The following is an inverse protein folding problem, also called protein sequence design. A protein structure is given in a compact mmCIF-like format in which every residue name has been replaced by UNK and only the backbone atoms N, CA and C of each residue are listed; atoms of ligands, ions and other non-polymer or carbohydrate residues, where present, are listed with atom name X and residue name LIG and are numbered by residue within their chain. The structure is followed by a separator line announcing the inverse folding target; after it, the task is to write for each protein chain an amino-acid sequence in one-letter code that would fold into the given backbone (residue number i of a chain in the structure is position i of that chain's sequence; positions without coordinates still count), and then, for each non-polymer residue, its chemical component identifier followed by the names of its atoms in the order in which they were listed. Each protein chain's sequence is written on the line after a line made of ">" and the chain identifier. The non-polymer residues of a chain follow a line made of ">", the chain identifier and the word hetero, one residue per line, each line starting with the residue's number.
data_IF_806319541851
#
_entry.id   IF_806319541851
#
_cell.length_a   1.000
_cell.length_b   1.000
_cell.length_c   1.000
_cell.angle_alpha   90.00
_cell.angle_beta   90.00
_cell.angle_gamma   90.00
#
_symmetry.space_group_name_H-M   'P 1'
#
loop_
_entity.id
_entity.type
_entity.pdbx_description
1 polymer ?
#
# COMPACT_ATOMS: atom_id res chain seq x y z
N UNK A 1 24.09 -34.61 19.94
CA UNK A 1 23.38 -33.57 19.76
C UNK A 1 24.16 -32.14 19.00
N UNK A 2 23.29 -31.88 17.87
CA UNK A 2 24.55 -30.60 16.86
C UNK A 2 23.20 -30.29 16.74
N UNK A 3 24.05 -29.00 17.42
CA UNK A 3 22.99 -27.35 17.88
C UNK A 3 23.04 -27.20 15.96
N UNK A 4 22.43 -26.66 15.29
CA UNK A 4 22.31 -26.03 14.23
C UNK A 4 21.81 -24.62 14.39
N UNK A 5 22.65 -23.71 14.65
CA UNK A 5 22.34 -22.30 14.96
C UNK A 5 22.48 -21.62 13.44
N UNK A 6 20.96 -21.27 12.91
CA UNK A 6 20.94 -20.64 12.05
C UNK A 6 20.93 -19.08 12.45
N UNK A 7 21.85 -18.77 11.70
CA UNK A 7 22.52 -17.62 11.24
C UNK A 7 21.16 -16.43 10.12
N UNK A 8 19.94 -16.03 10.92
CA UNK A 8 19.21 -15.17 10.19
C UNK A 8 20.13 -14.05 9.87
N UNK A 9 20.58 -14.24 8.73
CA UNK A 9 21.04 -13.34 7.85
C UNK A 9 19.81 -11.96 7.84
N UNK A 10 20.29 -10.75 8.59
CA UNK A 10 19.41 -9.50 8.27
C UNK A 10 19.87 -8.74 6.74
N UNK A 11 19.62 -9.55 6.03
CA UNK A 11 19.94 -8.40 4.20
C UNK A 11 19.17 -7.13 4.87
N UNK A 12 19.92 -6.10 5.28
CA UNK A 12 19.47 -4.54 5.03
C UNK A 12 19.35 -4.70 3.90
N UNK A 13 17.66 -4.78 3.50
CA UNK A 13 17.16 -4.18 2.03
C UNK A 13 17.42 -3.20 2.15
N UNK A 14 18.38 -2.44 1.35
CA UNK A 14 18.43 -1.18 0.62
C UNK A 14 17.84 -0.97 -0.91
N UNK A 15 16.84 -0.94 -0.42
CA UNK A 15 15.78 -0.99 -1.75
C UNK A 15 16.32 0.71 -2.03
N UNK A 16 16.94 0.46 -3.43
CA UNK A 16 16.80 2.01 -3.95
C UNK A 16 15.92 2.81 -4.13
N UNK A 17 15.93 3.94 -4.03
CA UNK A 17 14.87 5.57 -3.87
C UNK A 17 14.26 5.68 -4.91
N UNK A 18 13.54 4.04 -5.36
CA UNK A 18 13.12 4.27 -6.77
C UNK A 18 11.93 3.06 -5.96
N UNK A 19 10.77 3.24 -5.36
CA UNK A 19 9.87 2.66 -5.37
C UNK A 19 8.74 2.46 -6.58
N UNK A 20 8.80 1.87 -7.55
CA UNK A 20 7.71 2.01 -8.79
C UNK A 20 6.38 2.00 -7.93
N UNK A 21 5.99 2.87 -8.28
CA UNK A 21 4.77 3.69 -7.51
C UNK A 21 3.48 2.95 -7.87
N UNK A 22 3.47 1.92 -8.07
CA UNK A 22 2.37 0.95 -8.36
C UNK A 22 2.16 0.36 -7.29
N UNK A 23 1.40 1.33 -5.91
CA UNK A 23 0.58 0.72 -5.36
C UNK A 23 -0.28 -0.14 -5.78
N UNK A 24 -0.65 -1.47 -4.95
CA UNK A 24 -1.72 -2.01 -5.21
C UNK A 24 -2.60 -2.05 -6.50
N UNK A 25 -3.18 -2.98 -6.95
CA UNK A 25 -4.07 -2.64 -7.88
C UNK A 25 -5.23 -3.12 -7.16
N UNK A 26 -6.55 -2.22 -7.45
CA UNK A 26 -7.62 -2.78 -6.85
C UNK A 26 -8.19 -2.98 -8.38
N UNK A 27 -8.01 -4.64 -7.99
CA UNK A 27 -8.86 -5.22 -8.64
C UNK A 27 -10.49 -5.72 -9.00
N UNK A 28 -10.88 -5.27 -7.83
CA UNK A 28 -12.31 -5.54 -7.48
C UNK A 28 -12.87 -4.85 -6.06
N UNK A 29 -14.27 -5.68 -5.68
CA UNK A 29 -14.53 -5.20 -4.08
C UNK A 29 -14.89 -6.88 -4.12
N UNK A 30 -15.54 -6.87 -2.43
CA UNK A 30 -15.93 -8.12 -2.09
C UNK A 30 -17.30 -7.67 -1.93
N UNK A 31 -17.93 -8.12 -2.20
CA UNK A 31 -19.74 -7.86 -2.40
C UNK A 31 -20.56 -8.47 -0.90
N UNK A 32 -19.83 -9.45 -0.23
CA UNK A 32 -20.41 -9.95 1.25
C UNK A 32 -19.54 -10.94 1.47
N UNK A 33 -19.01 -11.03 3.14
CA UNK A 33 -18.50 -12.39 3.67
C UNK A 33 -18.96 -13.63 3.11
N UNK A 34 -20.05 -13.71 3.03
CA UNK A 34 -21.33 -15.29 2.77
C UNK A 34 -21.05 -15.24 1.21
N UNK A 35 -20.43 -14.51 0.45
CA UNK A 35 -19.85 -15.11 -1.30
C UNK A 35 -18.75 -16.01 -1.03
N UNK A 36 -17.84 -15.28 -0.22
CA UNK A 36 -16.64 -15.68 0.11
C UNK A 36 -16.67 -16.99 0.91
N UNK A 37 -17.69 -17.30 1.57
CA UNK A 37 -17.60 -18.20 2.31
C UNK A 37 -18.50 -19.67 1.36
N UNK A 38 -19.52 -19.21 0.72
CA UNK A 38 -20.08 -19.83 -0.03
C UNK A 38 -19.08 -20.46 -1.35
N UNK A 39 -17.97 -19.68 -1.70
CA UNK A 39 -16.36 -20.43 -2.56
C UNK A 39 -15.85 -20.97 -1.44
N UNK A 40 -15.80 -21.22 -0.18
CA UNK A 40 -15.12 -21.92 0.30
C UNK A 40 -14.25 -21.47 1.27
N UNK A 41 -14.18 -20.19 1.55
CA UNK A 41 -13.27 -19.54 2.01
C UNK A 41 -13.81 -19.46 3.31
N UNK A 42 -12.12 -19.44 4.43
CA UNK A 42 -12.97 -19.24 6.16
C UNK A 42 -11.88 -18.13 6.72
N UNK A 43 -12.11 -18.28 7.97
CA UNK A 43 -10.62 -17.56 8.68
C UNK A 43 -9.97 -18.51 9.17
N UNK A 44 -8.16 -17.75 8.94
CA UNK A 44 -7.14 -18.99 9.46
C UNK A 44 -6.86 -18.36 10.74
N UNK A 45 -7.35 -17.41 11.59
CA UNK A 45 -7.39 -16.63 12.49
C UNK A 45 -8.22 -16.78 13.75
N UNK A 46 -9.67 -17.26 13.06
CA UNK A 46 -10.25 -17.31 14.04
C UNK A 46 -11.65 -16.95 14.05
N UNK A 47 -11.45 -15.54 13.48
CA UNK A 47 -12.35 -14.05 13.61
C UNK A 47 -13.80 -14.95 13.12
N UNK A 48 -14.71 -14.33 14.13
CA UNK A 48 -15.53 -14.69 13.66
C UNK A 48 -16.86 -14.65 12.47
N UNK A 49 -17.84 -14.97 12.01
CA UNK A 49 -18.54 -14.21 10.97
C UNK A 49 -19.05 -13.41 10.81
N UNK A 50 -19.62 -12.43 11.95
CA UNK A 50 -19.86 -11.33 11.97
C UNK A 50 -19.29 -9.80 12.35
N UNK A 51 -17.64 -10.09 12.64
CA UNK A 51 -16.76 -9.63 12.73
C UNK A 51 -16.18 -9.25 10.94
N UNK A 52 -15.81 -10.52 10.28
CA UNK A 52 -16.28 -10.66 9.22
C UNK A 52 -16.91 -10.15 7.82
N UNK A 53 -18.13 -10.32 7.97
CA UNK A 53 -18.88 -9.96 7.34
C UNK A 53 -18.91 -8.22 7.72
N UNK A 54 -18.28 -7.55 8.78
CA UNK A 54 -18.58 -6.28 8.58
C UNK A 54 -17.56 -5.34 8.20
N UNK A 55 -16.61 -5.94 8.44
CA UNK A 55 -15.11 -5.69 8.23
C UNK A 55 -14.57 -5.62 6.56
N UNK A 56 -15.03 -6.79 6.05
CA UNK A 56 -15.24 -7.43 4.64
C UNK A 56 -16.10 -6.70 4.06
N UNK A 57 -16.71 -6.48 3.85
CA UNK A 57 -18.23 -5.65 3.13
C UNK A 57 -17.51 -4.58 2.77
N UNK A 58 -17.36 -5.10 1.42
CA UNK A 58 -16.83 -3.72 0.21
C UNK A 58 -15.91 -3.11 0.28
N UNK A 59 -15.00 -4.07 1.15
CA UNK A 59 -13.26 -4.38 0.68
C UNK A 59 -12.84 -4.54 -0.15
N UNK A 60 -11.67 -3.29 -0.54
CA UNK A 60 -10.71 -3.42 -1.67
C UNK A 60 -10.03 -4.98 -2.05
N UNK A 61 -10.08 -5.56 -3.13
CA UNK A 61 -9.42 -7.03 -3.77
C UNK A 61 -8.34 -5.90 -4.35
N UNK A 62 -7.17 -6.35 -4.17
CA UNK A 62 -5.69 -5.67 -4.14
C UNK A 62 -5.37 -6.91 -5.17
N UNK A 63 -4.87 -6.83 -6.23
CA UNK A 63 -3.67 -7.39 -7.06
C UNK A 63 -4.07 -9.13 -6.68
N UNK A 64 -5.42 -9.75 -7.51
CA UNK A 64 -5.94 -10.82 -7.15
C UNK A 64 -5.90 -11.47 -8.92
N UNK A 65 -4.94 -11.82 -9.16
CA UNK A 65 -4.39 -12.28 -10.33
C UNK A 65 -4.54 -13.99 -10.63
N UNK A 66 -4.78 -14.27 -11.56
CA UNK A 66 -4.80 -16.32 -11.60
C UNK A 66 -4.02 -16.72 -11.40
N UNK A 67 -2.61 -16.09 -11.68
CA UNK A 67 -1.25 -16.48 -10.97
C UNK A 67 -0.63 -16.17 -9.95
N UNK A 68 -1.30 -15.51 -8.96
CA UNK A 68 -1.03 -15.28 -7.94
C UNK A 68 -1.53 -16.43 -6.70
N UNK A 69 -0.56 -16.73 -6.10
CA UNK A 69 -0.71 -17.77 -4.54
C UNK A 69 -1.66 -17.06 -3.85
N UNK A 70 -1.59 -15.82 -3.62
CA UNK A 70 -2.46 -14.86 -2.64
C UNK A 70 -2.63 -13.61 -2.90
N UNK A 71 -3.91 -12.97 -2.52
CA UNK A 71 -4.26 -11.44 -2.67
C UNK A 71 -4.38 -11.00 -1.68
N UNK A 72 -4.27 -9.57 -1.54
CA UNK A 72 -4.65 -8.27 -0.44
C UNK A 72 -6.09 -7.94 -0.65
N UNK A 73 -7.08 -7.97 0.92
CA UNK A 73 -8.18 -7.53 1.32
C UNK A 73 -7.35 -5.77 1.63
N UNK A 74 -8.23 -4.99 1.52
CA UNK A 74 -8.42 -3.92 2.08
C UNK A 74 -9.13 -3.03 2.51
N UNK A 75 -9.93 -3.18 4.13
CA UNK A 75 -10.81 -3.02 4.45
C UNK A 75 -11.25 -1.56 3.94
N UNK A 76 -12.68 -1.09 3.75
CA UNK A 76 -13.45 0.32 2.95
C UNK A 76 -12.79 1.28 3.63
N UNK A 77 -12.57 2.13 3.78
CA UNK A 77 -11.76 3.38 3.62
C UNK A 77 -10.83 3.92 4.31
N UNK A 78 -9.95 2.66 3.67
CA UNK A 78 -8.24 2.47 4.26
C UNK A 78 -7.56 1.86 5.17
N UNK A 79 -8.28 0.95 6.09
CA UNK A 79 -8.15 0.56 7.67
C UNK A 79 -7.98 -0.75 7.14
N UNK A 80 -7.81 -1.99 8.36
CA UNK A 80 -7.08 -3.45 8.17
C UNK A 80 -6.94 -4.11 6.87
N UNK A 81 -5.51 -4.74 6.79
CA UNK A 81 -5.44 -5.27 5.44
C UNK A 81 -5.42 -7.16 5.86
N UNK A 82 -6.03 -7.63 4.95
CA UNK A 82 -5.96 -9.82 5.03
C UNK A 82 -5.33 -9.90 3.97
N UNK A 83 -4.52 -10.94 4.20
CA UNK A 83 -3.81 -11.67 3.38
C UNK A 83 -5.13 -12.74 3.15
N UNK A 84 -5.49 -13.18 1.85
CA UNK A 84 -6.16 -14.22 1.27
C UNK A 84 -5.27 -15.23 0.52
N UNK A 85 -5.38 -16.69 0.79
CA UNK A 85 -4.46 -17.82 0.50
C UNK A 85 -5.42 -18.32 -0.16
N UNK A 86 -5.45 -18.71 -1.57
CA UNK A 86 -6.07 -19.19 -2.56
C UNK A 86 -6.24 -20.86 -2.77
N UNK A 87 -4.59 -21.01 -1.85
CA UNK A 87 -4.35 -22.74 -1.94
C UNK A 87 -5.38 -23.25 -0.75
N UNK A 88 -5.07 -22.72 0.20
CA UNK A 88 -6.06 -23.07 1.44
C UNK A 88 -7.21 -22.54 1.68
N UNK A 89 -7.55 -21.35 1.22
CA UNK A 89 -9.06 -20.90 1.26
C UNK A 89 -9.30 -20.02 2.28
N UNK A 90 -8.29 -19.21 2.66
CA UNK A 90 -8.02 -18.84 3.94
C UNK A 90 -7.88 -17.39 4.35
N UNK A 91 -8.80 -16.54 5.08
CA UNK A 91 -8.09 -15.20 5.00
C UNK A 91 -7.47 -14.90 6.81
N UNK A 92 -6.81 -13.99 6.63
CA UNK A 92 -6.43 -13.71 7.60
C UNK A 92 -6.05 -12.15 7.93
N UNK A 93 -6.50 -11.23 8.95
CA UNK A 93 -5.58 -10.10 9.79
C UNK A 93 -3.88 -10.06 9.51
N UNK A 94 -3.51 -9.07 8.70
CA UNK A 94 -2.06 -8.58 8.56
C UNK A 94 -2.08 -8.29 10.08
N UNK A 95 -1.18 -8.77 11.36
CA UNK A 95 -0.55 -7.63 12.21
C UNK A 95 -0.21 -6.34 11.72
N UNK A 96 -0.37 -5.63 11.46
CA UNK A 96 0.54 -4.06 11.21
C UNK A 96 0.70 -3.02 12.39
N UNK A 97 1.64 -2.35 12.47
CA UNK A 97 1.77 -1.45 13.35
C UNK A 97 2.73 -0.63 13.08
N UNK A 98 1.80 0.77 11.70
CA UNK A 98 1.98 1.62 10.94
C UNK A 98 2.52 2.63 12.55
N UNK A 99 3.54 3.20 11.88
CA UNK A 99 4.80 4.13 12.47
C UNK A 99 3.82 5.39 12.84
N UNK A 100 2.61 6.42 11.69
CA UNK A 100 2.14 7.36 12.31
C UNK A 100 0.44 6.50 12.66
N UNK A 101 0.63 5.63 13.02
CA UNK A 101 -0.44 4.89 13.77
C UNK A 101 -2.05 5.06 12.96
N UNK A 102 -1.86 5.16 11.52
CA UNK A 102 -3.02 5.44 11.08
C UNK A 102 -2.41 3.98 9.70
N UNK A 103 -3.74 3.34 8.86
CA UNK A 103 -3.41 1.87 8.05
C UNK A 103 -3.53 2.94 6.74
N UNK A 104 -3.71 4.34 6.71
CA UNK A 104 -3.89 5.21 5.65
C UNK A 104 -2.01 5.35 5.00
N UNK A 105 -1.50 5.31 6.05
CA UNK A 105 -0.12 5.06 5.35
C UNK A 105 0.51 4.05 4.98
N UNK A 106 -0.52 3.25 5.06
CA UNK A 106 -0.15 1.27 4.31
C UNK A 106 0.16 1.35 2.84
N UNK A 107 0.47 1.32 2.53
CA UNK A 107 0.85 1.18 0.88
C UNK A 107 1.44 -0.91 0.67
N UNK A 108 0.45 -1.07 -0.38
CA UNK A 108 0.70 -2.91 -0.71
C UNK A 108 1.43 -2.56 -1.89
N UNK A 109 2.59 -3.29 -2.32
CA UNK A 109 2.89 -3.60 -3.72
C UNK A 109 3.04 -5.03 -4.27
N UNK A 110 2.73 -5.43 -5.16
CA UNK A 110 2.80 -6.85 -6.05
C UNK A 110 4.32 -6.67 -6.52
N UNK A 111 5.30 -7.49 -6.85
CA UNK A 111 6.59 -7.62 -7.32
C UNK A 111 6.54 -8.50 -8.00
N UNK A 112 5.99 -8.93 -9.20
CA UNK A 112 5.75 -10.76 -9.85
C UNK A 112 7.05 -10.27 -11.00
N UNK A 113 7.75 -9.73 -10.96
CA UNK A 113 9.16 -9.62 -11.74
C UNK A 113 10.52 -9.97 -10.96
N UNK A 114 11.17 -11.10 -11.01
CA UNK A 114 12.75 -11.70 -10.27
C UNK A 114 13.35 -10.87 -10.97
N UNK A 115 13.72 -9.65 -9.84
CA UNK A 115 14.41 -8.85 -9.89
C UNK A 115 16.31 -8.92 -9.00
N UNK A 116 15.92 -10.13 -8.47
CA UNK A 116 17.07 -11.07 -7.69
C UNK A 116 16.82 -11.44 -6.34
N UNK A 117 15.65 -10.29 -5.69
CA UNK A 117 15.35 -10.67 -4.20
C UNK A 117 13.78 -11.93 -4.84
N UNK A 118 13.46 -12.36 -6.00
CA UNK A 118 11.78 -13.73 -6.02
C UNK A 118 10.77 -12.26 -6.12
N UNK A 119 10.22 -13.01 -5.99
CA UNK A 119 8.58 -12.72 -6.33
C UNK A 119 7.85 -12.58 -5.24
N UNK A 120 7.08 -11.01 -4.69
CA UNK A 120 6.39 -11.00 -3.61
C UNK A 120 5.36 -10.06 -3.52
N UNK A 121 4.58 -10.46 -2.78
CA UNK A 121 3.66 -8.94 -2.06
C UNK A 121 4.71 -8.28 -0.69
N UNK A 122 4.97 -6.97 -0.85
CA UNK A 122 5.37 -5.84 -0.07
C UNK A 122 4.13 -5.25 0.71
N UNK A 123 4.49 -4.96 1.79
CA UNK A 123 3.75 -4.25 2.67
C UNK A 123 4.53 -2.87 2.75
N UNK A 124 4.43 -1.74 2.97
CA UNK A 124 4.84 -0.69 2.86
C UNK A 124 4.36 0.75 3.77
N UNK A 125 5.09 0.82 4.93
CA UNK A 125 5.10 1.72 5.63
C UNK A 125 5.09 3.41 4.96
N UNK A 126 4.62 3.77 4.28
CA UNK A 126 5.50 5.21 3.84
C UNK A 126 5.55 6.54 4.67
N UNK A 127 4.72 6.14 6.35
CA UNK A 127 4.99 7.11 7.28
C UNK A 127 4.53 8.69 6.92
N UNK A 128 3.72 8.54 5.74
CA UNK A 128 3.18 10.22 5.72
C UNK A 128 2.73 11.07 6.52
N UNK A 129 1.81 10.27 7.53
CA UNK A 129 1.73 11.33 8.56
C UNK A 129 2.20 11.72 9.52
N UNK A 130 3.61 10.88 9.44
CA UNK A 130 4.48 11.16 10.53
C UNK A 130 5.18 12.33 10.05
N UNK A 131 5.73 12.20 8.94
CA UNK A 131 5.97 13.17 7.95
C UNK A 131 5.48 14.25 7.80
N UNK A 132 4.21 14.57 7.66
CA UNK A 132 3.59 15.91 7.77
C UNK A 132 3.25 16.30 8.79
N UNK A 133 3.14 15.93 10.30
CA UNK A 133 3.16 16.44 11.05
C UNK A 133 4.37 17.00 11.75
N UNK A 134 5.46 16.52 11.45
CA UNK A 134 6.71 16.92 11.59
C UNK A 134 6.73 18.20 11.13
N UNK A 135 6.26 18.51 9.43
CA UNK A 135 6.31 19.24 8.66
C UNK A 135 5.43 20.73 9.09
N UNK A 136 4.73 20.03 9.93
CA UNK A 136 3.55 21.25 10.61
C UNK A 136 3.56 21.82 11.43
N UNK A 137 4.88 20.87 12.58
CA UNK A 137 5.71 21.42 13.67
C UNK A 137 6.31 22.32 13.15
N UNK A 138 6.54 22.21 12.12
CA UNK A 138 7.98 23.13 12.01
C UNK A 138 7.11 24.77 11.37
N UNK A 139 6.07 24.60 10.84
CA UNK A 139 5.36 25.32 9.70
C UNK A 139 4.20 26.40 10.62
N UNK A 140 3.90 25.58 11.60
CA UNK A 140 2.69 26.28 12.49
C UNK A 140 3.20 26.15 14.24
N UNK A 141 4.02 26.46 14.43
CA UNK A 141 4.37 26.01 15.89
C UNK A 141 3.55 26.54 16.98
N UNK A 142 3.55 25.85 17.98
CA UNK A 142 2.53 26.52 18.80
C UNK A 142 2.77 26.98 19.63
N UNK A 143 3.85 27.66 19.82
CA UNK A 143 4.90 28.74 20.73
C UNK A 143 4.56 29.94 19.54
N UNK A 144 5.34 31.26 19.94
CA UNK A 144 5.74 32.12 18.85
C UNK A 144 7.35 31.59 19.50
N UNK A 145 7.71 30.81 17.96
CA UNK A 145 8.91 30.52 17.58
C UNK A 145 9.49 31.93 16.86
N UNK A 146 10.83 32.18 16.77
CA UNK A 146 11.59 33.41 16.31
C UNK A 146 11.38 32.63 14.55
N UNK A 147 10.33 32.89 13.68
CA UNK A 147 9.97 32.76 12.50
C UNK A 147 11.66 32.32 11.67
N UNK A 148 12.37 31.02 11.35
CA UNK A 148 12.97 31.32 10.45
C UNK A 148 12.65 32.27 9.05
N UNK A 149 13.85 32.20 8.38
CA UNK A 149 14.00 32.87 7.18
C UNK A 149 13.42 31.68 6.38
N UNK A 150 12.39 31.78 5.66
CA UNK A 150 11.86 31.40 4.40
C UNK A 150 13.01 30.08 3.71
N UNK A 151 14.44 30.28 3.42
CA UNK A 151 15.60 29.42 2.77
C UNK A 151 15.72 28.20 4.39
N UNK A 152 15.87 29.20 5.82
CA UNK A 152 15.98 27.61 6.85
C UNK A 152 14.71 27.06 6.78
N UNK A 153 13.29 27.19 6.61
CA UNK A 153 12.43 26.77 6.56
C UNK A 153 12.42 25.60 5.62
N UNK A 154 12.48 26.15 4.49
CA UNK A 154 12.73 25.28 3.19
C UNK A 154 13.71 24.04 3.67
N UNK A 155 15.08 24.30 4.08
CA UNK A 155 15.70 23.37 4.49
C UNK A 155 15.51 22.47 5.62
N UNK A 156 14.96 22.80 6.72
CA UNK A 156 14.90 22.54 7.43
C UNK A 156 13.16 21.05 6.81
N UNK A 157 12.78 21.59 6.34
CA UNK A 157 11.69 20.81 5.76
C UNK A 157 11.88 20.10 4.22
N UNK A 158 13.31 20.02 4.28
CA UNK A 158 13.80 19.08 3.29
C UNK A 158 14.50 17.84 3.95
N UNK A 159 15.33 18.29 4.82
CA UNK A 159 15.57 17.54 5.84
C UNK A 159 15.22 16.54 6.34
N UNK A 160 13.35 16.72 7.19
CA UNK A 160 12.56 15.76 7.52
C UNK A 160 12.45 15.09 6.13
N UNK A 161 11.98 15.50 5.10
CA UNK A 161 11.52 14.41 3.87
C UNK A 161 12.89 13.09 3.58
N UNK A 162 14.11 14.14 4.01
CA UNK A 162 14.95 12.74 3.70
C UNK A 162 15.14 12.13 4.98
N UNK A 163 14.48 12.48 6.19
CA UNK A 163 14.57 11.62 7.22
C UNK A 163 13.92 10.54 7.68
N UNK A 164 12.36 10.79 6.91
CA UNK A 164 11.21 10.03 7.46
C UNK A 164 11.10 9.76 5.80
N UNK A 165 11.60 8.62 5.57
CA UNK A 165 11.38 7.44 4.37
C UNK A 165 10.37 6.83 4.59
N UNK A 166 9.87 5.88 3.39
CA UNK A 166 9.20 4.52 3.78
C UNK A 166 10.03 3.70 3.64
N UNK A 167 9.24 2.66 4.50
CA UNK A 167 9.84 1.60 5.01
C UNK A 167 8.77 0.17 4.67
N UNK A 168 9.47 -1.27 3.86
CA UNK A 168 8.69 -2.50 4.02
C UNK A 168 8.86 -2.96 5.22
N UNK A 169 7.56 -2.81 5.94
CA UNK A 169 7.03 -3.52 7.21
C UNK A 169 7.02 -5.23 6.95
N UNK A 170 6.15 -5.62 6.20
CA UNK A 170 6.37 -7.19 5.64
C UNK A 170 6.46 -7.33 4.34
N UNK A 171 6.97 -8.51 3.73
CA UNK A 171 7.73 -9.33 2.47
C UNK A 171 6.35 -10.72 2.84
N UNK A 172 5.93 -11.03 1.50
CA UNK A 172 5.18 -11.97 1.18
C UNK A 172 5.65 -12.90 -0.24
N UNK A 173 6.16 -13.91 0.25
CA UNK A 173 6.83 -14.52 -0.94
C UNK A 173 5.35 -14.93 -1.89
N UNK A 174 5.68 -15.13 -3.38
CA UNK A 174 4.22 -15.31 -4.10
C UNK A 174 4.92 -15.79 -5.21
N UNK A 175 4.38 -15.87 -6.53
CA UNK A 175 4.58 -16.60 -7.94
C UNK A 175 5.19 -15.28 -8.73
N UNK A 176 6.81 -15.87 -9.26
CA UNK A 176 6.87 -15.04 -10.56
C UNK A 176 6.29 -15.04 -11.49
N UNK A 177 5.97 -14.07 -12.33
CA UNK A 177 5.58 -13.96 -13.37
C UNK A 177 6.47 -13.84 -14.59
N UNK A 178 5.62 -14.56 -15.85
CA UNK A 178 6.25 -14.76 -17.15
C UNK A 178 6.05 -13.71 -18.31
N UNK A 179 6.85 -13.44 -19.28
CA UNK A 179 6.74 -11.78 -20.23
C UNK A 179 5.28 -12.02 -20.47
N UNK A 180 4.46 -12.73 -21.13
CA UNK A 180 2.89 -12.38 -21.08
C UNK A 180 2.47 -11.56 -19.74
N UNK A 181 2.35 -12.16 -18.54
CA UNK A 181 2.01 -11.64 -17.42
C UNK A 181 2.48 -10.64 -17.30
N UNK A 182 3.93 -10.35 -17.26
CA UNK A 182 4.22 -8.75 -17.06
C UNK A 182 3.73 -7.58 -18.03
N UNK A 183 3.31 -8.34 -19.75
CA UNK A 183 3.22 -7.46 -20.38
C UNK A 183 1.03 -7.03 -19.89
N UNK A 184 1.10 -7.92 -19.29
CA UNK A 184 -0.43 -7.68 -18.52
C UNK A 184 -0.65 -7.04 -17.88
N UNK A 185 0.51 -6.83 -16.80
CA UNK A 185 0.58 -6.49 -15.47
C UNK A 185 0.76 -4.29 -16.31
N UNK A 186 1.63 -4.39 -17.08
CA UNK A 186 2.15 -3.08 -17.46
C UNK A 186 1.25 -2.64 -18.34
N UNK A 187 0.60 -3.64 -18.84
CA UNK A 187 -0.99 -2.54 -19.89
C UNK A 187 -2.29 -2.32 -18.89
N UNK A 188 -2.56 -2.54 -17.49
CA UNK A 188 -3.49 -2.54 -16.38
C UNK A 188 -2.65 -0.91 -15.88
N UNK A 189 -1.24 -0.99 -16.07
CA UNK A 189 -0.50 -0.24 -14.95
C UNK A 189 -0.67 1.45 -15.82
N UNK A 190 -0.75 1.32 -17.23
CA UNK A 190 -0.69 2.19 -18.14
C UNK A 190 -2.06 2.75 -18.59
N UNK A 191 -3.09 1.99 -18.33
CA UNK A 191 -4.83 2.44 -18.25
C UNK A 191 -4.91 3.10 -17.23
N UNK A 192 -4.21 2.86 -16.04
CA UNK A 192 -5.04 3.50 -14.64
C UNK A 192 -3.98 4.91 -14.84
N UNK A 193 -2.69 5.07 -15.35
CA UNK A 193 -2.46 5.71 -15.58
C UNK A 193 -2.74 6.86 -16.30
N UNK A 194 -3.45 6.67 -17.79
CA UNK A 194 -4.07 7.17 -18.72
C UNK A 194 -5.56 8.00 -17.31
N UNK A 195 -6.03 7.48 -17.13
CA UNK A 195 -7.23 7.22 -16.43
C UNK A 195 -7.09 8.51 -15.44
N UNK A 196 -6.11 8.74 -14.60
CA UNK A 196 -5.86 9.70 -13.66
C UNK A 196 -5.23 10.67 -14.33
N UNK A 197 -4.59 10.91 -15.81
CA UNK A 197 -4.46 11.89 -16.22
C UNK A 197 -5.70 12.76 -17.02
N UNK A 198 -6.64 11.98 -17.33
CA UNK A 198 -7.72 12.14 -17.59
C UNK A 198 -8.96 12.67 -16.54
N UNK A 199 -8.69 12.38 -15.72
CA UNK A 199 -8.91 13.00 -14.29
C UNK A 199 -8.77 13.85 -13.97
N UNK A 200 -7.18 14.57 -13.87
CA UNK A 200 -5.99 15.62 -13.55
C UNK A 200 -6.85 16.61 -14.23
N UNK A 201 -6.62 16.71 -15.93
CA UNK A 201 -7.24 17.39 -16.51
C UNK A 201 -9.10 17.62 -16.56
N UNK A 202 -9.81 16.75 -16.15
CA UNK A 202 -10.87 17.51 -16.02
C UNK A 202 -11.29 18.22 -15.31
N UNK A 203 -10.50 18.03 -13.62
CA UNK A 203 -10.69 18.61 -12.25
C UNK A 203 -9.48 19.89 -12.71
N UNK A 204 -8.85 20.02 -13.35
CA UNK A 204 -8.19 21.08 -13.61
C UNK A 204 -8.78 22.55 -14.35
N UNK A 205 -9.62 21.66 -15.16
CA UNK A 205 -10.45 22.41 -16.31
C UNK A 205 -11.35 23.09 -15.45
N UNK A 206 -12.15 21.99 -14.71
CA UNK A 206 -13.32 22.66 -14.00
C UNK A 206 -13.16 23.60 -13.04
N UNK A 207 -11.79 23.88 -12.32
CA UNK A 207 -11.21 25.10 -11.70
C UNK A 207 -11.11 25.88 -12.44
N UNK A 208 -10.22 25.82 -13.72
CA UNK A 208 -10.06 26.67 -14.16
C UNK A 208 -11.78 27.40 -14.62
N UNK A 209 -12.47 26.79 -15.10
CA UNK A 209 -13.81 27.49 -15.51
C UNK A 209 -14.13 27.99 -14.29
N UNK A 210 -14.22 27.54 -12.83
CA UNK A 210 -14.55 28.19 -11.63
C UNK A 210 -14.07 29.44 -11.83
N UNK A 211 -12.61 29.94 -11.96
CA UNK A 211 -11.68 31.08 -11.36
C UNK A 211 -12.03 31.87 -12.74
N UNK A 212 -12.22 31.43 -14.13
CA UNK A 212 -12.38 32.38 -15.41
C UNK A 212 -13.19 32.75 -16.06
N UNK A 213 -14.07 31.70 -15.62
CA UNK A 213 -16.03 31.45 -16.76
C UNK A 213 -15.51 31.10 -17.91
N UNK A 214 -14.48 30.96 -18.71
CA UNK A 214 -13.97 30.29 -19.93
C UNK A 214 -13.73 29.35 -19.88
N UNK A 215 -14.69 27.84 -20.24
CA UNK A 215 -15.26 26.95 -20.38
C UNK A 215 -14.93 26.38 -21.67
#
# INVERSE_FOLDING_TARGET
>A
MKLFTTTVLVASLCLGTTFPSAAGNVVGSVKAWQYMQADGWKSADGMDDNTLHNMLYQASVIDNYPWTKQFLLRVRGGGAIFLADKKTHTIRQLKLNPAGETYNDIETVYQGEDKGEGCYFAIIDNQSSVRDKAIDDLTRPSWPAVQDTDDVLKANIAKVRQQIVPKIIMVMPDNCVNKQQQAALAAKRSENDRELQQWVAQQSLAELCRRTGNC
#
